data_IF_768523067424
#
_entry.id   IF_768523067424
#
_cell.length_a   1.000
_cell.length_b   1.000
_cell.length_c   1.000
_cell.angle_alpha   90.00
_cell.angle_beta   90.00
_cell.angle_gamma   90.00
#
_symmetry.space_group_name_H-M   'P 1'
#
loop_
_entity.id
_entity.type
_entity.pdbx_description
1 polymer ?
#
# COMPACT_ATOMS: atom_id res chain seq x y z
N UNK A 1 9.18 -23.83 -25.04
CA UNK A 1 8.81 -22.15 -24.86
C UNK A 1 7.88 -21.52 -23.93
N UNK A 2 6.81 -22.89 -23.64
CA UNK A 2 5.83 -23.13 -22.59
C UNK A 2 5.95 -22.74 -21.72
N UNK A 3 6.97 -23.86 -20.62
CA UNK A 3 7.25 -23.94 -19.55
C UNK A 3 8.11 -22.77 -18.53
N UNK A 4 8.68 -21.79 -19.74
CA UNK A 4 9.39 -20.55 -19.43
C UNK A 4 8.26 -19.27 -18.71
N UNK A 5 7.18 -19.15 -20.04
CA UNK A 5 5.95 -18.49 -19.83
C UNK A 5 5.02 -18.91 -18.49
N UNK A 6 5.50 -19.88 -18.11
CA UNK A 6 4.34 -20.61 -17.04
C UNK A 6 5.08 -20.04 -16.04
N UNK A 7 6.26 -20.73 -15.80
CA UNK A 7 7.75 -19.97 -14.38
C UNK A 7 7.33 -18.64 -14.67
N UNK A 8 7.24 -17.46 -15.30
CA UNK A 8 7.02 -15.86 -15.50
C UNK A 8 5.75 -15.60 -14.74
N UNK A 9 4.66 -16.50 -15.34
CA UNK A 9 3.46 -16.10 -15.06
C UNK A 9 3.26 -16.48 -13.31
N UNK A 10 3.53 -17.29 -12.91
CA UNK A 10 4.27 -17.88 -11.31
C UNK A 10 4.64 -16.88 -10.34
N UNK A 11 5.57 -16.50 -11.33
CA UNK A 11 6.61 -15.26 -10.17
C UNK A 11 5.79 -14.28 -10.59
N UNK A 12 5.05 -13.33 -11.45
CA UNK A 12 4.43 -12.08 -11.50
C UNK A 12 3.45 -12.59 -10.19
N UNK A 13 2.79 -13.41 -10.16
CA UNK A 13 1.69 -13.37 -9.63
C UNK A 13 2.14 -13.65 -7.74
N UNK A 14 3.29 -14.32 -7.91
CA UNK A 14 3.95 -14.23 -6.46
C UNK A 14 4.18 -12.88 -5.79
N UNK A 15 4.72 -12.60 -6.64
CA UNK A 15 5.37 -10.36 -7.10
C UNK A 15 4.39 -10.22 -6.26
N UNK A 16 3.27 -10.21 -7.03
CA UNK A 16 2.20 -9.46 -6.78
C UNK A 16 1.64 -9.35 -5.49
N UNK A 17 1.43 -10.97 -4.84
CA UNK A 17 0.76 -11.00 -3.82
C UNK A 17 1.55 -10.48 -2.95
N UNK A 18 3.26 -10.65 -2.56
CA UNK A 18 4.15 -10.28 -2.01
C UNK A 18 3.88 -8.76 -1.79
N UNK A 19 3.84 -7.77 -2.76
CA UNK A 19 3.57 -6.61 -2.72
C UNK A 19 2.13 -5.55 -2.57
N UNK A 20 1.35 -6.52 -2.83
CA UNK A 20 -0.06 -6.38 -2.19
C UNK A 20 0.03 -6.49 -0.20
N UNK A 21 0.78 -7.17 0.13
CA UNK A 21 1.31 -7.96 1.45
C UNK A 21 1.68 -7.04 2.22
N UNK A 22 2.58 -6.58 1.42
CA UNK A 22 3.70 -4.76 2.08
C UNK A 22 2.15 -3.46 2.49
N UNK A 23 1.51 -3.44 0.56
CA UNK A 23 0.51 -2.13 1.34
C UNK A 23 -0.60 -2.91 2.43
N UNK A 24 -0.84 -3.99 2.47
CA UNK A 24 -1.65 -3.87 3.51
C UNK A 24 -1.15 -4.20 5.12
N UNK A 25 0.41 -4.20 5.10
CA UNK A 25 1.15 -4.30 6.47
C UNK A 25 1.50 -2.60 6.56
N UNK A 26 1.64 -1.63 5.74
CA UNK A 26 1.79 -0.19 5.90
C UNK A 26 0.40 0.19 6.44
N UNK A 27 -0.66 -0.31 5.41
CA UNK A 27 -2.13 0.00 6.24
C UNK A 27 -2.42 0.31 7.54
N UNK A 28 -2.29 -1.24 7.92
CA UNK A 28 -2.44 -1.99 8.91
C UNK A 28 -2.11 -1.22 10.44
N UNK A 29 -0.57 -1.01 9.92
CA UNK A 29 0.28 -0.21 10.95
C UNK A 29 0.09 1.12 10.98
N UNK A 30 -0.46 2.16 10.11
CA UNK A 30 -1.13 3.76 10.38
C UNK A 30 -2.65 3.23 11.19
N UNK A 31 -3.07 2.20 10.46
CA UNK A 31 -4.17 2.10 11.45
C UNK A 31 -4.22 1.85 12.43
N UNK A 32 -3.44 1.25 13.21
CA UNK A 32 -3.09 1.04 14.66
C UNK A 32 -2.72 2.44 15.09
N UNK A 33 -1.58 2.99 14.39
CA UNK A 33 -1.37 3.81 14.68
C UNK A 33 -2.41 5.33 15.27
N UNK A 34 -3.28 5.40 14.18
CA UNK A 34 -4.41 6.37 14.41
C UNK A 34 -5.34 5.95 15.52
N UNK A 35 -5.84 4.51 15.16
CA UNK A 35 -6.62 3.69 16.36
C UNK A 35 -6.24 4.21 18.12
N UNK A 36 -5.29 3.98 18.05
CA UNK A 36 -4.34 3.62 19.29
C UNK A 36 -3.82 5.59 19.75
N UNK A 37 -3.77 6.26 18.82
CA UNK A 37 -3.44 7.58 19.36
C UNK A 37 -5.39 8.55 19.69
N UNK A 38 -5.82 8.52 18.55
CA UNK A 38 -7.28 8.66 19.04
C UNK A 38 -7.74 8.77 20.36
N UNK A 39 -7.81 6.94 20.24
CA UNK A 39 -8.41 6.85 21.63
C UNK A 39 -7.93 7.31 23.24
N UNK A 40 -6.39 7.69 23.47
CA UNK A 40 -6.32 8.43 23.73
C UNK A 40 -5.96 9.49 24.30
N UNK A 41 -7.01 10.19 23.54
CA UNK A 41 -7.07 11.86 23.24
C UNK A 41 -5.96 12.45 23.41
N UNK A 42 -6.38 13.96 23.80
CA UNK A 42 -5.05 15.21 23.41
C UNK A 42 -4.52 14.97 24.83
N UNK A 43 -3.30 14.84 25.33
CA UNK A 43 -2.80 15.06 26.61
C UNK A 43 -2.11 16.38 26.94
N UNK A 44 -1.97 17.45 26.13
CA UNK A 44 -0.85 18.55 25.97
C UNK A 44 -1.87 19.84 26.59
N UNK A 45 -3.36 19.76 26.90
CA UNK A 45 -3.62 20.56 27.67
C UNK A 45 -4.29 21.88 26.85
N UNK A 46 -4.55 22.60 27.16
CA UNK A 46 -5.14 23.72 26.33
C UNK A 46 -4.58 25.36 26.69
N UNK A 47 -3.31 25.26 27.41
CA UNK A 47 -2.74 26.07 27.74
C UNK A 47 -1.99 26.72 26.54
N UNK A 48 -1.22 28.35 26.52
CA UNK A 48 -0.13 28.76 25.54
C UNK A 48 1.36 27.49 25.01
N UNK A 49 1.45 26.50 26.14
CA UNK A 49 2.50 25.51 25.70
C UNK A 49 1.79 24.47 24.89
N UNK A 50 0.83 24.13 25.72
CA UNK A 50 -0.43 22.89 25.01
C UNK A 50 -0.45 23.14 23.16
N UNK A 51 -1.12 24.03 23.02
CA UNK A 51 -1.57 24.59 21.88
C UNK A 51 -0.12 25.13 20.99
N UNK A 52 0.78 25.60 21.15
CA UNK A 52 2.05 25.60 20.41
C UNK A 52 2.89 24.13 20.25
N UNK A 53 2.49 23.42 21.01
CA UNK A 53 2.89 22.01 21.02
C UNK A 53 2.28 21.48 20.02
N UNK A 54 1.09 21.35 20.17
CA UNK A 54 -0.37 20.80 19.32
C UNK A 54 -0.37 21.29 17.83
N UNK A 55 -1.06 22.49 17.46
CA UNK A 55 -1.18 23.22 16.61
C UNK A 55 -0.19 24.32 15.90
N UNK A 56 1.07 24.32 16.69
CA UNK A 56 1.50 25.26 15.46
C UNK A 56 2.30 24.82 14.43
N UNK A 57 3.44 25.93 14.08
CA UNK A 57 3.71 25.90 12.66
C UNK A 57 4.30 24.16 11.92
N UNK A 58 5.13 23.77 13.28
CA UNK A 58 5.71 22.38 12.63
C UNK A 58 5.08 21.51 14.09
N UNK A 59 3.75 21.83 14.66
CA UNK A 59 3.43 21.09 16.24
C UNK A 59 2.81 19.62 15.61
N UNK A 60 2.70 18.66 16.57
CA UNK A 60 2.44 17.61 16.62
C UNK A 60 1.20 17.21 15.33
N UNK A 61 0.25 17.84 15.64
CA UNK A 61 -0.80 17.39 14.50
C UNK A 61 -0.28 17.32 13.35
N UNK A 62 0.01 18.47 13.05
CA UNK A 62 0.99 18.93 11.37
C UNK A 62 1.60 17.81 11.06
N UNK A 63 2.30 17.55 11.71
CA UNK A 63 3.64 16.40 11.91
C UNK A 63 3.09 14.79 11.60
N UNK A 64 1.83 14.71 12.56
CA UNK A 64 1.07 13.25 12.62
C UNK A 64 0.40 13.08 10.74
N UNK A 65 -0.34 14.15 10.51
CA UNK A 65 -0.76 14.37 9.22
C UNK A 65 -0.07 14.04 8.10
N UNK A 66 1.31 14.31 8.13
CA UNK A 66 2.14 14.18 7.29
C UNK A 66 2.88 12.80 7.06
N UNK A 67 2.94 12.49 8.81
CA UNK A 67 3.49 10.94 8.43
C UNK A 67 2.28 9.98 7.88
N UNK A 68 1.44 10.16 8.23
CA UNK A 68 0.11 9.46 8.12
C UNK A 68 -0.11 9.32 6.37
N UNK A 69 -0.44 10.63 6.19
CA UNK A 69 -0.33 11.47 4.72
C UNK A 69 0.58 9.81 3.74
N UNK A 70 2.10 10.56 4.06
CA UNK A 70 3.20 9.75 3.44
C UNK A 70 3.30 8.64 3.51
N UNK A 71 2.60 7.51 4.29
CA UNK A 71 2.41 6.08 4.68
C UNK A 71 1.49 5.68 4.09
N UNK A 72 0.41 6.53 3.72
CA UNK A 72 -1.06 6.20 2.80
C UNK A 72 -1.21 6.62 1.26
N UNK A 73 0.02 7.25 0.61
CA UNK A 73 0.90 7.58 -0.30
C UNK A 73 1.78 6.37 -0.82
N UNK A 74 2.52 5.99 0.13
CA UNK A 74 3.72 4.63 0.08
C UNK A 74 2.80 3.24 -0.45
N UNK A 75 1.76 2.94 0.10
CA UNK A 75 0.75 2.13 0.68
C UNK A 75 -0.11 1.98 -0.75
N UNK A 76 -0.60 3.03 -1.44
CA UNK A 76 -1.02 3.18 -2.57
C UNK A 76 -0.26 2.76 -3.87
N UNK A 77 1.36 3.49 -4.06
CA UNK A 77 2.08 3.16 -4.74
C UNK A 77 2.37 1.64 -4.34
N UNK A 78 2.30 0.48 -3.58
CA UNK A 78 2.70 -0.62 -3.42
C UNK A 78 1.09 -1.30 -4.08
N UNK A 79 0.05 -0.71 -3.82
CA UNK A 79 -1.46 -1.59 -4.53
C UNK A 79 -1.23 -0.76 -5.98
N UNK A 80 -0.95 0.35 -6.47
CA UNK A 80 -0.54 0.20 -8.00
C UNK A 80 0.29 -0.97 -8.48
N UNK A 81 1.59 -0.94 -7.73
CA UNK A 81 2.78 -1.94 -8.46
C UNK A 81 2.06 -3.68 -8.27
N UNK A 82 1.08 -3.85 -7.35
CA UNK A 82 0.41 -5.33 -6.81
C UNK A 82 -0.29 -5.25 -8.34
N UNK A 83 -1.13 -4.55 -8.38
CA UNK A 83 -2.36 -4.54 -9.24
C UNK A 83 -1.47 -4.74 -11.22
N UNK A 84 -0.76 -3.86 -11.14
CA UNK A 84 -0.03 -3.79 -12.63
C UNK A 84 0.86 -5.22 -12.89
N UNK A 85 1.08 -5.83 -11.73
CA UNK A 85 1.81 -7.36 -11.92
C UNK A 85 0.64 -7.64 -12.39
N UNK A 86 -0.92 -8.04 -12.14
CA UNK A 86 -1.92 -8.64 -11.86
C UNK A 86 -2.66 -8.45 -13.26
N UNK A 87 -2.23 -7.41 -13.71
CA UNK A 87 -2.72 -6.86 -15.25
C UNK A 87 -2.23 -7.96 -16.16
N UNK A 88 -0.62 -7.52 -15.83
CA UNK A 88 0.17 -7.98 -16.73
C UNK A 88 -0.15 -9.29 -16.98
N UNK A 89 0.19 -10.07 -15.69
CA UNK A 89 -0.44 -11.75 -15.42
C UNK A 89 -1.58 -12.35 -16.13
N UNK A 90 -2.86 -11.33 -16.34
CA UNK A 90 -4.01 -11.78 -17.32
C UNK A 90 -3.55 -11.15 -18.69
N UNK A 91 -3.14 -10.62 -18.90
CA UNK A 91 -2.65 -9.99 -19.85
C UNK A 91 -1.78 -11.36 -21.01
N UNK A 92 -0.83 -12.07 -19.98
CA UNK A 92 -0.24 -13.01 -20.49
C UNK A 92 -0.88 -14.53 -20.85
N UNK A 93 -1.79 -14.39 -19.99
CA UNK A 93 -2.88 -15.21 -19.62
C UNK A 93 -3.84 -15.60 -20.94
N UNK A 94 -4.31 -14.78 -21.47
CA UNK A 94 -5.25 -14.61 -23.03
C UNK A 94 -4.65 -14.51 -23.50
N UNK A 95 -2.90 -13.80 -23.78
CA UNK A 95 -2.29 -14.42 -25.42
C UNK A 95 -2.21 -15.73 -25.17
N UNK A 96 -1.65 -16.70 -23.98
CA UNK A 96 -1.84 -18.01 -24.44
C UNK A 96 -2.52 -18.72 -24.94
N UNK A 97 -3.92 -18.53 -23.95
CA UNK A 97 -5.37 -18.87 -24.39
C UNK A 97 -5.51 -18.98 -25.68
N UNK A 98 -5.63 -17.69 -26.26
CA UNK A 98 -5.99 -17.03 -27.52
C UNK A 98 -5.30 -17.79 -28.42
N UNK A 99 -3.77 -18.30 -28.36
CA UNK A 99 -2.43 -18.90 -29.70
C UNK A 99 -3.26 -19.86 -29.40
N UNK A 100 -3.56 -20.83 -28.29
CA UNK A 100 -3.91 -22.40 -27.84
C UNK A 100 -5.11 -22.53 -28.75
N UNK A 101 -6.20 -22.01 -29.03
CA UNK A 101 -7.15 -22.18 -29.52
C UNK A 101 -6.50 -21.81 -31.17
N UNK A 102 -6.13 -21.26 -31.68
CA UNK A 102 -5.53 -21.07 -33.18
C UNK A 102 -4.57 -22.38 -33.64
N UNK A 103 -3.92 -23.19 -32.98
CA UNK A 103 -3.73 -24.02 -33.59
C UNK A 103 -4.48 -25.46 -33.05
N UNK A 104 -5.45 -25.58 -32.36
CA UNK A 104 -5.96 -27.12 -32.70
C UNK A 104 -6.89 -27.12 -33.97
#
# INVERSE_FOLDING_TARGET
MTDRLQSYKDLLRTASNKTGAVRDGIDKVVDTLISTTEGRGEPWGSDTMGKGFAAGENGYLKSSDNIVKGARNMSGTFGNFSKGQQDALELLTRMDDGNGDQFK
#
